data_IF_189344687173
#
_entry.id   IF_189344687173
#
_cell.length_a   1.000
_cell.length_b   1.000
_cell.length_c   1.000
_cell.angle_alpha   90.00
_cell.angle_beta   90.00
_cell.angle_gamma   90.00
#
_symmetry.space_group_name_H-M   'P 1'
#
loop_
_entity.id
_entity.type
_entity.pdbx_description
1 polymer ?
#
# COMPACT_ATOMS: atom_id res chain seq x y z
N UNK A 1 10.26 5.46 -6.51
CA UNK A 1 8.86 6.09 -5.49
C UNK A 1 8.19 5.86 -4.72
N UNK A 2 7.27 6.12 -4.28
CA UNK A 2 6.34 5.75 -3.37
C UNK A 2 4.86 5.92 -4.37
N UNK A 3 4.10 5.38 -4.48
CA UNK A 3 2.99 5.08 -4.97
C UNK A 3 1.66 4.44 -4.11
N UNK A 4 0.55 4.72 -4.82
CA UNK A 4 -0.93 4.26 -3.95
C UNK A 4 -1.82 3.90 -5.30
N UNK A 5 -2.39 2.96 -4.81
CA UNK A 5 -3.64 2.33 -5.69
C UNK A 5 -5.05 2.20 -4.87
N UNK A 6 -6.08 2.24 -5.38
CA UNK A 6 -6.95 1.57 -4.77
C UNK A 6 -7.64 -0.01 -4.71
N UNK A 7 -7.96 -0.62 -4.67
CA UNK A 7 -8.68 -1.48 -4.75
C UNK A 7 -9.69 -1.79 -4.08
N UNK A 8 -11.11 -1.82 -4.64
CA UNK A 8 -12.40 -2.12 -3.67
C UNK A 8 -12.16 -0.91 -2.23
N UNK A 9 -12.71 -1.47 -1.38
CA UNK A 9 -12.17 -0.95 0.19
C UNK A 9 -10.82 -0.91 0.61
N UNK A 10 -9.92 -1.19 -0.13
CA UNK A 10 -8.70 -0.85 0.42
C UNK A 10 -7.68 -0.27 -0.41
N UNK A 11 -7.23 0.72 0.63
CA UNK A 11 -5.58 1.43 0.02
C UNK A 11 -4.48 0.50 0.15
N UNK A 12 -3.73 0.53 -0.84
CA UNK A 12 -1.98 0.29 -0.97
C UNK A 12 -1.60 1.22 -1.52
N UNK A 13 -0.25 0.85 0.08
CA UNK A 13 0.91 1.76 -0.87
C UNK A 13 1.97 0.43 -1.15
N UNK A 14 2.70 1.12 -2.11
CA UNK A 14 4.09 0.15 -2.83
C UNK A 14 4.93 1.01 -3.55
N UNK A 15 6.04 0.39 -3.55
CA UNK A 15 7.33 0.66 -4.22
C UNK A 15 7.28 0.27 -6.06
N UNK A 16 7.80 0.54 -6.72
CA UNK A 16 7.98 -0.48 -8.23
C UNK A 16 10.03 0.20 -7.81
N UNK A 17 9.96 -1.25 -8.27
CA UNK A 17 11.90 -1.39 -8.13
C UNK A 17 11.73 -1.91 -10.05
N UNK A 18 12.32 -0.76 -10.67
CA UNK A 18 12.22 -1.20 -12.07
C UNK A 18 14.08 -1.45 -12.66
N UNK A 19 14.89 -1.96 -11.66
CA UNK A 19 15.92 -2.58 -11.77
C UNK A 19 15.61 -4.06 -11.60
N UNK A 20 15.22 -4.46 -10.60
CA UNK A 20 14.58 -5.56 -10.25
C UNK A 20 13.13 -5.89 -10.66
N UNK A 21 12.71 -5.28 -11.44
CA UNK A 21 11.38 -5.77 -11.99
C UNK A 21 10.64 -6.30 -10.97
N UNK A 22 10.21 -5.66 -9.62
CA UNK A 22 9.84 -5.95 -8.81
C UNK A 22 9.02 -4.76 -8.27
N UNK A 23 7.89 -5.16 -7.47
CA UNK A 23 6.68 -4.22 -6.74
C UNK A 23 7.03 -4.87 -5.13
N UNK A 24 7.82 -3.82 -4.53
CA UNK A 24 7.19 -4.28 -3.00
C UNK A 24 5.76 -3.38 -2.19
N UNK A 25 4.94 -4.26 -1.58
CA UNK A 25 3.79 -3.42 -1.26
C UNK A 25 4.32 -3.68 0.39
N UNK A 26 4.58 -1.98 0.73
CA UNK A 26 4.79 -1.18 2.10
C UNK A 26 3.88 -1.42 2.58
N UNK A 27 2.47 -1.33 2.30
CA UNK A 27 1.12 -0.81 3.45
C UNK A 27 -0.22 -1.37 2.85
N UNK A 28 -0.72 -2.13 3.35
CA UNK A 28 -2.57 -2.66 3.21
C UNK A 28 -2.97 -1.88 3.99
N UNK A 29 -4.08 -1.03 3.55
CA UNK A 29 -5.00 -0.74 4.40
C UNK A 29 -6.29 -0.66 4.28
N UNK A 30 -7.43 -0.60 4.79
CA UNK A 30 -8.47 -0.77 4.96
C UNK A 30 -9.57 0.39 4.76
N UNK A 31 -10.41 0.77 3.98
CA UNK A 31 -10.80 1.78 4.19
C UNK A 31 -12.27 1.47 5.15
N UNK A 32 -11.82 1.82 6.49
CA UNK A 32 -12.44 2.49 7.68
C UNK A 32 -11.74 2.71 8.51
N UNK A 33 -12.31 3.61 9.57
CA UNK A 33 -11.30 4.88 10.32
C UNK A 33 -10.83 3.99 11.58
N UNK A 34 -10.00 2.63 11.00
CA UNK A 34 -9.25 2.05 11.94
C UNK A 34 -7.81 2.47 11.77
N UNK A 35 -6.91 3.44 11.20
CA UNK A 35 -6.01 3.70 11.08
C UNK A 35 -5.29 3.95 12.51
N UNK A 36 -5.50 3.75 13.10
CA UNK A 36 -5.28 3.40 15.05
C UNK A 36 -5.43 2.29 15.86
N UNK A 37 -5.31 1.21 14.99
CA UNK A 37 -5.49 0.51 16.06
C UNK A 37 -3.83 -0.90 15.77
N UNK A 38 -3.09 -1.16 17.22
CA UNK A 38 -2.20 -1.59 17.33
C UNK A 38 -0.33 -1.32 16.75
N UNK A 39 -0.42 -0.63 16.67
CA UNK A 39 1.25 0.06 16.86
C UNK A 39 1.43 0.71 18.66
#
# INVERSE_FOLDING_TARGET
>A
GLWRIRVGRYRIVYAIDDESRMIIVVRVAWRSGDTYKRL
#
